data_IF_993627234126
#
_entry.id   IF_993627234126
#
_cell.length_a   1.000
_cell.length_b   1.000
_cell.length_c   1.000
_cell.angle_alpha   90.00
_cell.angle_beta   90.00
_cell.angle_gamma   90.00
#
_symmetry.space_group_name_H-M   'P 1'
#
loop_
_entity.id
_entity.type
_entity.pdbx_description
1 polymer ?
#
# COMPACT_ATOMS: atom_id res chain seq x y z
N UNK A 1 9.75 -5.73 18.79
CA UNK A 1 8.56 -6.04 18.17
C UNK A 1 7.43 -5.39 19.48
N UNK A 2 6.46 -4.73 18.88
CA UNK A 2 5.23 -4.19 20.33
C UNK A 2 4.24 -5.54 19.95
N UNK A 3 3.15 -5.22 21.09
CA UNK A 3 2.62 -6.42 21.20
C UNK A 3 0.73 -6.33 20.27
N UNK A 4 1.20 -4.75 19.57
CA UNK A 4 0.79 -4.93 18.47
C UNK A 4 1.06 -5.25 16.71
N UNK A 5 2.44 -4.79 16.94
CA UNK A 5 3.07 -5.49 15.62
C UNK A 5 3.14 -7.25 15.63
N UNK A 6 2.54 -7.67 16.88
CA UNK A 6 3.16 -9.53 17.04
C UNK A 6 1.42 -9.90 17.00
N UNK A 7 -0.18 -8.90 17.19
CA UNK A 7 -0.68 -9.35 16.59
C UNK A 7 -1.23 -9.22 15.22
N UNK A 8 -0.84 -8.18 14.77
CA UNK A 8 -0.83 -8.02 13.19
C UNK A 8 0.00 -8.76 12.23
N UNK A 9 1.24 -9.67 12.46
CA UNK A 9 1.55 -10.43 12.18
C UNK A 9 0.97 -11.65 12.38
N UNK A 10 0.37 -12.18 13.76
CA UNK A 10 -0.40 -13.60 13.84
C UNK A 10 -1.82 -13.68 12.75
N UNK A 11 -2.39 -12.19 12.54
CA UNK A 11 -3.58 -12.38 12.03
C UNK A 11 -3.01 -12.16 10.05
N UNK A 12 -2.55 -11.98 9.48
CA UNK A 12 -1.77 -11.96 8.59
C UNK A 12 -0.96 -13.35 8.25
N UNK A 13 -0.65 -13.79 9.29
CA UNK A 13 -0.12 -15.75 9.32
C UNK A 13 -1.55 -16.50 9.25
N UNK A 14 -2.47 -16.13 9.81
CA UNK A 14 -3.73 -16.80 9.60
C UNK A 14 -4.49 -16.51 8.43
N UNK A 15 -4.40 -15.32 7.87
CA UNK A 15 -5.16 -15.11 6.11
C UNK A 15 -4.25 -15.87 4.99
N UNK A 16 -2.97 -15.76 5.28
CA UNK A 16 -1.99 -16.78 4.44
C UNK A 16 -2.11 -18.26 4.52
N UNK A 17 -2.55 -18.68 5.81
CA UNK A 17 -3.06 -20.48 5.44
C UNK A 17 -4.61 -20.50 5.04
N UNK A 18 -5.18 -19.38 5.32
CA UNK A 18 -6.79 -19.48 4.65
C UNK A 18 -6.67 -19.50 3.39
N UNK A 19 -5.57 -18.86 2.55
CA UNK A 19 -5.94 -18.23 1.18
C UNK A 19 -5.32 -20.09 0.98
N UNK A 20 -4.50 -20.56 1.42
CA UNK A 20 -3.55 -21.85 0.88
C UNK A 20 -4.50 -22.97 0.96
N UNK A 21 -5.07 -22.90 1.76
CA UNK A 21 -6.18 -24.04 2.11
C UNK A 21 -7.75 -24.03 0.92
N UNK A 22 -7.94 -22.80 1.02
CA UNK A 22 -8.91 -22.63 -0.10
C UNK A 22 -7.80 -23.06 -1.63
N UNK A 23 -7.02 -22.46 -2.01
CA UNK A 23 -6.85 -22.78 -3.33
C UNK A 23 -6.10 -24.34 -3.45
N UNK A 24 -5.28 -24.96 -2.40
CA UNK A 24 -5.58 -26.44 -2.12
C UNK A 24 -7.03 -27.30 -2.49
N UNK A 25 -8.06 -26.93 -1.62
CA UNK A 25 -9.51 -27.34 -2.07
C UNK A 25 -10.05 -27.21 -3.26
N UNK A 26 -9.72 -25.67 -4.17
CA UNK A 26 -10.06 -25.59 -5.85
C UNK A 26 -9.31 -26.61 -6.23
N UNK A 27 -8.10 -26.66 -6.08
CA UNK A 27 -6.77 -27.78 -7.48
C UNK A 27 -7.59 -29.23 -7.01
N UNK A 28 -7.99 -29.85 -5.92
CA UNK A 28 -8.77 -31.40 -5.64
C UNK A 28 -10.08 -31.19 -6.26
N UNK A 29 -10.74 -30.05 -6.04
CA UNK A 29 -12.26 -30.18 -6.47
C UNK A 29 -13.13 -29.69 -7.26
N UNK A 30 -12.25 -28.56 -8.37
CA UNK A 30 -12.44 -27.87 -8.79
C UNK A 30 -13.85 -27.97 -10.23
N UNK A 31 -13.77 -29.07 -10.51
CA UNK A 31 -13.99 -29.82 -11.49
C UNK A 31 -15.94 -30.39 -11.20
N UNK A 32 -16.07 -30.57 -9.78
CA UNK A 32 -16.77 -31.10 -9.01
C UNK A 32 -17.94 -29.72 -8.53
N UNK A 33 -17.28 -29.05 -8.50
CA UNK A 33 -18.02 -27.30 -7.73
C UNK A 33 -18.71 -26.55 -8.77
N UNK A 34 -19.94 -25.62 -8.76
CA UNK A 34 -20.20 -25.26 -9.63
C UNK A 34 -19.39 -24.19 -9.62
N UNK A 35 -19.67 -23.42 -10.69
CA UNK A 35 -18.73 -22.11 -11.32
C UNK A 35 -18.90 -20.95 -10.40
N UNK A 36 -20.14 -20.73 -9.62
CA UNK A 36 -20.39 -19.81 -8.64
C UNK A 36 -19.91 -19.93 -7.88
N UNK A 37 -19.56 -21.56 -7.10
CA UNK A 37 -18.61 -21.36 -5.98
C UNK A 37 -17.57 -21.47 -6.29
N UNK A 38 -16.48 -21.74 -7.45
CA UNK A 38 -15.26 -21.24 -7.52
C UNK A 38 -15.46 -20.11 -7.46
N UNK A 39 -15.72 -19.56 -8.31
CA UNK A 39 -15.50 -18.13 -8.27
C UNK A 39 -15.76 -17.35 -7.02
N UNK A 40 -16.42 -17.74 -6.36
CA UNK A 40 -16.74 -17.19 -4.29
C UNK A 40 -15.13 -17.80 -4.07
N UNK A 41 -14.74 -18.73 -4.52
CA UNK A 41 -13.57 -19.25 -3.14
C UNK A 41 -12.79 -18.69 -3.45
N UNK A 42 -12.14 -18.34 -4.91
CA UNK A 42 -11.41 -17.63 -5.71
C UNK A 42 -11.10 -15.99 -5.02
N UNK A 43 -12.49 -15.30 -5.07
CA UNK A 43 -13.02 -13.85 -4.56
C UNK A 43 -11.81 -14.05 -3.09
N UNK A 44 -12.37 -15.26 -1.59
CA UNK A 44 -12.15 -15.05 -0.53
C UNK A 44 -10.66 -15.48 -0.53
N UNK A 45 -9.85 -16.12 -1.71
CA UNK A 45 -8.68 -16.98 -1.95
C UNK A 45 -8.02 -15.48 -2.17
N UNK A 46 -8.41 -14.52 -2.89
CA UNK A 46 -7.98 -13.25 -3.76
C UNK A 46 -7.45 -12.04 -2.61
N UNK A 47 -8.61 -12.03 -1.57
CA UNK A 47 -8.62 -10.97 -0.58
C UNK A 47 -7.77 -11.08 0.80
N UNK A 48 -7.53 -12.14 0.60
CA UNK A 48 -6.99 -12.85 1.96
C UNK A 48 -5.25 -12.61 1.03
N UNK A 49 -5.02 -13.32 0.11
CA UNK A 49 -3.95 -12.71 -0.48
C UNK A 49 -3.53 -11.28 -0.71
N UNK A 50 -4.06 -10.29 -1.05
CA UNK A 50 -4.36 -8.97 -0.86
C UNK A 50 -3.37 -8.29 0.23
N UNK A 51 -4.43 -9.18 1.28
CA UNK A 51 -4.34 -8.61 2.82
C UNK A 51 -2.67 -8.55 3.14
N UNK A 52 -2.24 -10.07 2.63
CA UNK A 52 -0.65 -10.41 2.85
C UNK A 52 0.49 -9.66 2.11
N UNK A 53 -0.03 -9.33 0.73
CA UNK A 53 0.44 -8.42 -0.12
C UNK A 53 0.90 -7.15 0.44
N UNK A 54 -0.46 -6.26 0.81
CA UNK A 54 -0.16 -5.27 1.11
C UNK A 54 0.07 -5.12 2.82
N UNK A 55 0.43 -6.24 3.87
CA UNK A 55 1.24 -6.20 5.02
C UNK A 55 2.95 -6.32 4.61
N UNK A 56 2.97 -7.43 3.66
CA UNK A 56 4.84 -7.44 2.94
C UNK A 56 5.20 -6.24 2.49
N UNK A 57 4.41 -5.44 1.31
CA UNK A 57 4.67 -4.29 0.70
C UNK A 57 5.00 -3.00 2.12
N UNK A 58 4.05 -3.04 3.35
CA UNK A 58 4.32 -2.17 4.51
C UNK A 58 5.52 -2.93 5.19
N UNK A 59 6.05 -3.74 5.63
CA UNK A 59 6.92 -4.36 6.22
C UNK A 59 8.26 -4.16 5.41
N UNK A 60 8.62 -4.43 4.29
CA UNK A 60 9.74 -4.25 3.41
C UNK A 60 10.16 -2.77 3.36
N UNK A 61 9.12 -1.91 3.97
CA UNK A 61 9.31 -0.50 3.81
C UNK A 61 9.30 -0.01 1.84
N UNK A 62 8.94 -0.89 1.04
CA UNK A 62 9.38 -0.84 -0.55
C UNK A 62 7.38 -0.27 -0.91
N UNK A 63 7.51 1.52 0.06
CA UNK A 63 6.73 2.04 -0.49
C UNK A 63 7.44 2.16 -2.07
N UNK A 64 7.26 2.05 -2.90
CA UNK A 64 7.75 1.70 -4.50
C UNK A 64 8.23 3.05 -4.81
N UNK A 65 9.44 2.68 -5.03
CA UNK A 65 10.34 3.81 -5.40
C UNK A 65 10.44 5.17 -4.79
N UNK A 66 11.75 4.93 -3.43
CA UNK A 66 12.56 6.22 -3.12
C UNK A 66 11.15 6.72 -2.06
N UNK A 67 11.58 6.76 -1.10
CA UNK A 67 10.42 7.05 0.40
C UNK A 67 10.65 8.73 0.06
N UNK A 68 9.85 9.71 0.21
CA UNK A 68 9.51 11.12 -0.40
C UNK A 68 10.87 11.90 0.18
N UNK A 69 11.46 12.49 -0.33
CA UNK A 69 12.78 13.41 -0.84
C UNK A 69 12.70 14.90 -0.75
N UNK A 70 13.05 15.71 0.22
CA UNK A 70 13.08 17.07 -0.21
C UNK A 70 13.41 17.25 -1.59
N UNK A 71 12.51 18.20 -2.22
CA UNK A 71 12.68 18.33 -4.28
C UNK A 71 11.98 17.62 -5.01
N UNK A 72 11.32 16.34 -4.10
CA UNK A 72 10.50 15.57 -5.02
C UNK A 72 9.13 16.49 -5.50
N UNK A 73 8.68 15.54 -6.59
CA UNK A 73 7.32 16.42 -7.36
C UNK A 73 6.92 15.22 -7.34
N UNK A 74 5.71 15.22 -7.03
CA UNK A 74 4.33 14.48 -6.54
C UNK A 74 2.90 15.01 -7.79
N UNK A 75 2.51 13.88 -8.27
CA UNK A 75 1.08 14.31 -8.54
C UNK A 75 -0.32 13.96 -7.84
N UNK A 76 -1.11 14.78 -7.31
CA UNK A 76 -2.11 14.10 -6.23
C UNK A 76 -3.39 13.66 -7.43
N UNK A 77 -3.65 12.03 -6.65
CA UNK A 77 -4.39 11.29 -7.47
C UNK A 77 -5.55 11.47 -8.01
N UNK A 78 -6.37 12.32 -6.67
CA UNK A 78 -7.90 12.65 -7.28
C UNK A 78 -7.51 14.04 -7.65
N UNK A 79 -6.78 14.97 -8.02
CA UNK A 79 -6.69 16.24 -8.44
C UNK A 79 -5.89 16.71 -9.31
N UNK A 80 -4.78 15.88 -10.02
CA UNK A 80 -3.63 15.84 -11.20
C UNK A 80 -2.75 16.95 -10.62
N UNK A 81 -3.36 17.80 -9.58
CA UNK A 81 -2.14 18.80 -8.72
C UNK A 81 -0.85 18.55 -8.12
N UNK A 82 0.36 19.20 -8.72
CA UNK A 82 1.55 18.89 -8.52
C UNK A 82 1.77 19.82 -7.68
N UNK A 83 2.49 18.59 -6.69
CA UNK A 83 3.11 18.80 -5.23
C UNK A 83 4.65 19.15 -5.46
N UNK A 84 5.77 19.93 -4.59
CA UNK A 84 6.95 19.69 -4.15
C UNK A 84 6.88 19.32 -2.64
N UNK A 85 7.96 18.45 -2.11
CA UNK A 85 8.43 18.05 -0.50
C UNK A 85 9.15 19.24 -0.90
N UNK A 86 8.89 19.50 0.60
CA UNK A 86 10.01 20.63 1.40
C UNK A 86 10.78 20.50 2.36
N UNK A 87 10.13 19.68 2.92
CA UNK A 87 10.97 18.99 4.47
C UNK A 87 9.88 17.93 4.75
N UNK A 88 10.86 16.99 4.97
CA UNK A 88 10.79 15.47 5.88
C UNK A 88 11.51 15.63 7.78
N UNK A 89 10.30 14.94 8.21
CA UNK A 89 10.72 15.35 10.08
C UNK A 89 10.32 13.66 9.89
N UNK A 90 11.12 12.80 10.05
CA UNK A 90 10.33 11.18 10.49
C UNK A 90 9.06 10.77 9.61
N UNK A 91 7.95 10.53 10.66
CA UNK A 91 6.62 10.36 9.48
C UNK A 91 5.71 11.43 8.80
N UNK A 92 6.31 12.42 9.25
CA UNK A 92 5.49 13.52 8.40
C UNK A 92 6.74 14.24 7.52
N UNK A 93 5.91 14.89 6.38
CA UNK A 93 6.69 15.61 5.37
C UNK A 93 5.51 17.23 5.46
N UNK A 94 6.42 17.89 4.32
CA UNK A 94 5.45 19.53 4.43
C UNK A 94 5.91 19.40 2.93
N UNK A 95 4.82 19.95 1.98
CA UNK A 95 4.67 20.10 0.86
C UNK A 95 4.45 21.23 0.67
N UNK A 96 4.35 22.01 -0.66
CA UNK A 96 3.98 23.19 -1.06
C UNK A 96 3.08 23.03 -2.41
N UNK A 97 2.16 22.82 -3.23
CA UNK A 97 1.25 23.48 -4.12
C UNK A 97 2.34 23.74 -5.58
N UNK A 98 2.95 23.37 -6.69
CA UNK A 98 3.71 24.57 -7.67
C UNK A 98 3.18 25.68 -8.18
N UNK A 99 1.76 25.63 -7.82
CA UNK A 99 1.34 26.91 -8.33
C UNK A 99 1.58 27.91 -7.26
N UNK A 100 1.47 27.62 -6.07
CA UNK A 100 1.29 28.09 -4.98
C UNK A 100 2.75 27.69 -4.07
N UNK A 101 3.71 28.45 -4.34
CA UNK A 101 4.78 27.96 -3.14
C UNK A 101 4.78 28.16 -2.29
N UNK A 102 4.37 29.60 -1.88
CA UNK A 102 4.22 29.80 -0.29
C UNK A 102 2.67 29.06 0.23
N UNK A 103 2.56 28.36 0.28
CA UNK A 103 1.47 27.42 0.41
C UNK A 103 2.50 26.10 1.43
N UNK A 104 1.97 25.95 2.56
CA UNK A 104 2.74 24.94 3.13
C UNK A 104 1.79 23.82 3.94
N UNK A 105 1.86 22.38 3.85
CA UNK A 105 0.75 21.65 4.19
C UNK A 105 1.39 20.39 4.97
N UNK A 106 1.29 20.45 5.98
CA UNK A 106 1.84 19.44 7.06
C UNK A 106 1.35 18.03 7.01
N UNK A 107 1.24 17.04 6.02
CA UNK A 107 1.02 15.18 6.04
C UNK A 107 2.07 14.11 6.57
N UNK A 108 0.95 13.48 6.76
CA UNK A 108 1.55 12.09 6.88
C UNK A 108 2.04 11.57 5.74
N UNK A 109 3.37 10.87 6.27
CA UNK A 109 4.39 10.40 5.00
C UNK A 109 3.28 9.45 4.76
N UNK A 110 2.93 8.31 5.06
CA UNK A 110 1.95 7.14 4.98
C UNK A 110 0.60 7.76 4.03
N UNK A 111 -0.10 8.50 4.47
CA UNK A 111 -1.07 9.37 3.86
C UNK A 111 -0.98 10.15 2.34
N UNK A 112 0.65 10.59 2.59
CA UNK A 112 0.99 10.93 1.12
C UNK A 112 1.65 10.41 0.09
N UNK A 113 2.19 8.97 0.41
CA UNK A 113 2.40 7.83 -0.50
C UNK A 113 1.66 7.21 -1.20
N UNK A 114 -0.16 7.33 -0.67
CA UNK A 114 -1.17 6.76 -0.99
C UNK A 114 -1.89 7.33 -1.74
N UNK A 115 -1.69 8.31 -1.68
CA UNK A 115 -2.77 9.78 -2.22
C UNK A 115 -1.90 10.81 -3.11
N UNK A 116 -0.82 10.17 -3.63
CA UNK A 116 0.55 11.22 -4.14
C UNK A 116 1.55 10.24 -5.72
N UNK A 117 1.04 10.49 -6.21
CA UNK A 117 1.63 9.69 -7.08
C UNK A 117 3.39 10.32 -7.83
N UNK A 118 4.82 9.84 -7.93
CA UNK A 118 6.12 10.34 -7.80
C UNK A 118 6.00 10.64 -9.12
N UNK A 119 6.34 11.97 -9.88
CA UNK A 119 6.59 12.22 -11.01
C UNK A 119 7.84 12.78 -11.63
N UNK A 120 8.20 12.79 -10.57
CA UNK A 120 9.78 13.29 -10.95
C UNK A 120 10.76 13.73 -10.25
N UNK A 121 12.21 12.80 -9.97
CA UNK A 121 12.76 12.76 -9.08
C UNK A 121 14.14 13.70 -9.31
N UNK A 122 14.32 14.90 -8.36
CA UNK A 122 15.35 15.86 -8.67
C UNK A 122 15.90 15.35 -7.70
N UNK A 123 17.12 14.67 -7.87
CA UNK A 123 18.00 14.29 -6.63
C UNK A 123 19.36 15.16 -7.62
N UNK A 124 19.33 16.33 -6.81
CA UNK A 124 20.46 17.26 -6.78
C UNK A 124 21.88 17.01 -5.61
#
# INVERSE_FOLDING_TARGET
MSRHETNELMDILLKAQKASAIIRALNYSWIELPGCEVEALLSMSSEYADSVTEYLINLSGDNGEGSPAVGDRYTENDGGSVVIVRKRTGDRLVYSYEKHPEASHDYRLRSFIREFTLSEVVHG
#
